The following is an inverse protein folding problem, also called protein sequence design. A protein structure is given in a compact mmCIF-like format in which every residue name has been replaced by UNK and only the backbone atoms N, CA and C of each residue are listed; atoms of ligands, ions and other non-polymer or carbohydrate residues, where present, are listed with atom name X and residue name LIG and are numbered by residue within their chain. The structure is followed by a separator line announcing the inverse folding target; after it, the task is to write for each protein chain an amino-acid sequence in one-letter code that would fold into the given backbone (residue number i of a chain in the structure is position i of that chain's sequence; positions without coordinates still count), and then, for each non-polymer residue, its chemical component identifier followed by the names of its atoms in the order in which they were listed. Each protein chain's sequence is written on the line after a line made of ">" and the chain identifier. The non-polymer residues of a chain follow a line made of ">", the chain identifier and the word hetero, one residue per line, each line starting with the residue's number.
data_IF_467668349368
#
_entry.id   IF_467668349368
#
_cell.length_a   1.000
_cell.length_b   1.000
_cell.length_c   1.000
_cell.angle_alpha   90.00
_cell.angle_beta   90.00
_cell.angle_gamma   90.00
#
_symmetry.space_group_name_H-M   'P 1'
#
loop_
_entity.id
_entity.type
_entity.pdbx_description
1 polymer ?
#
# COMPACT_ATOMS: atom_id res chain seq x y z
N UNK A 1 -25.83 7.42 -4.63
CA UNK A 1 -24.53 7.36 -5.24
C UNK A 1 -24.61 6.18 -5.61
N UNK A 2 -24.29 6.14 -6.84
CA UNK A 2 -23.80 5.19 -8.26
C UNK A 2 -22.66 4.05 -7.44
N UNK A 3 -23.32 2.72 -8.11
CA UNK A 3 -22.66 1.40 -7.89
C UNK A 3 -21.23 1.83 -7.94
N UNK A 4 -21.48 2.44 -9.28
CA UNK A 4 -19.85 2.71 -9.49
C UNK A 4 -18.68 3.26 -8.74
N UNK A 5 -19.21 4.56 -8.11
CA UNK A 5 -18.84 5.44 -7.03
C UNK A 5 -18.14 5.12 -5.89
N UNK A 6 -18.63 3.93 -5.14
CA UNK A 6 -18.17 2.89 -4.29
C UNK A 6 -17.31 2.20 -4.31
N UNK A 7 -17.46 1.30 -5.44
CA UNK A 7 -15.94 0.72 -5.66
C UNK A 7 -14.90 1.52 -5.87
N UNK A 8 -15.06 2.77 -6.26
CA UNK A 8 -13.36 3.23 -6.90
C UNK A 8 -13.00 4.28 -5.47
N UNK A 9 -13.83 4.54 -4.57
CA UNK A 9 -13.96 4.94 -3.20
C UNK A 9 -12.85 3.99 -2.14
N UNK A 10 -13.17 2.72 -2.02
CA UNK A 10 -12.69 1.65 -2.10
C UNK A 10 -11.43 1.61 -2.31
N UNK A 11 -10.94 1.36 -3.64
CA UNK A 11 -9.63 1.41 -4.01
C UNK A 11 -8.85 2.15 -3.91
N UNK A 12 -9.28 3.85 -3.30
CA UNK A 12 -9.05 4.46 -3.20
C UNK A 12 -8.02 4.57 -1.03
N UNK A 13 -8.92 3.95 -0.86
CA UNK A 13 -9.14 3.97 0.81
C UNK A 13 -7.91 2.73 0.92
N UNK A 14 -8.11 1.59 0.12
CA UNK A 14 -6.71 0.40 0.04
C UNK A 14 -5.73 1.06 -0.55
N UNK A 15 -5.69 1.90 -1.50
CA UNK A 15 -4.18 2.25 -1.87
C UNK A 15 -3.46 3.54 -0.86
N UNK A 16 -4.16 4.22 -0.15
CA UNK A 16 -3.91 4.68 1.14
C UNK A 16 -3.25 4.16 2.36
N UNK A 17 -4.03 3.02 2.45
CA UNK A 17 -3.71 2.08 3.37
C UNK A 17 -2.21 1.54 3.03
N UNK A 18 -2.17 0.93 1.71
CA UNK A 18 -0.83 0.27 1.12
C UNK A 18 0.62 1.25 1.18
N UNK A 19 -0.17 2.60 1.04
CA UNK A 19 1.27 3.74 1.10
C UNK A 19 1.74 3.68 2.51
N UNK A 20 0.77 3.88 3.48
CA UNK A 20 1.14 4.14 5.38
C UNK A 20 1.96 2.50 5.24
N UNK A 21 1.34 1.44 5.11
CA UNK A 21 2.82 0.21 5.38
C UNK A 21 3.68 0.30 4.76
N UNK A 22 4.44 0.93 3.32
CA UNK A 22 5.15 0.60 3.03
C UNK A 22 6.04 2.08 3.44
N UNK A 23 5.43 3.26 3.63
CA UNK A 23 6.38 4.34 4.61
C UNK A 23 6.53 3.65 5.55
N UNK A 24 5.84 3.35 6.08
CA UNK A 24 6.27 2.52 7.83
C UNK A 24 7.44 1.31 7.76
N UNK A 25 6.73 -0.16 6.90
CA UNK A 25 8.00 -0.73 7.13
C UNK A 25 8.87 -0.71 6.00
N UNK A 26 8.40 -0.50 4.57
CA UNK A 26 9.71 -0.44 3.91
C UNK A 26 10.43 0.74 3.53
N UNK A 27 9.72 1.77 4.65
CA UNK A 27 10.71 3.06 4.52
C UNK A 27 10.37 3.53 2.89
N UNK A 28 9.80 3.83 1.87
CA UNK A 28 9.60 4.12 0.98
C UNK A 28 8.31 5.21 0.98
N UNK A 29 8.62 6.23 0.46
CA UNK A 29 7.76 7.46 0.20
C UNK A 29 6.19 7.30 -0.24
N UNK A 30 6.07 6.85 -1.17
CA UNK A 30 4.75 6.44 -1.99
C UNK A 30 5.58 5.23 -2.66
N UNK A 31 3.76 4.03 -3.40
CA UNK A 31 3.37 3.21 -4.08
C UNK A 31 3.36 4.02 -5.19
N UNK A 32 3.29 5.13 -5.85
CA UNK A 32 2.84 5.71 -7.06
C UNK A 32 4.30 6.03 -7.55
N UNK A 33 3.93 5.44 -8.91
CA UNK A 33 5.08 5.48 -10.10
C UNK A 33 5.41 7.27 -10.35
N UNK A 34 6.46 7.31 -10.44
CA UNK A 34 6.89 8.82 -10.44
C UNK A 34 8.02 8.75 -12.17
N UNK A 35 8.12 7.94 -12.80
CA UNK A 35 8.04 7.69 -13.54
C UNK A 35 10.14 8.38 -13.79
N UNK A 36 10.57 7.65 -12.44
CA UNK A 36 11.99 8.02 -11.84
C UNK A 36 12.63 7.27 -12.08
N UNK A 37 13.90 6.48 -12.23
CA UNK A 37 14.57 5.47 -11.15
C UNK A 37 15.19 5.87 -10.13
N UNK A 38 15.89 7.00 -9.94
CA UNK A 38 16.11 7.19 -8.89
C UNK A 38 14.87 7.03 -7.50
N UNK A 39 13.77 7.69 -8.11
CA UNK A 39 12.53 7.99 -7.25
C UNK A 39 11.74 6.69 -7.14
N UNK A 40 12.04 6.01 -7.73
CA UNK A 40 10.72 4.45 -7.73
C UNK A 40 11.51 2.85 -7.60
N UNK A 41 12.70 3.26 -7.67
CA UNK A 41 13.55 2.04 -6.70
C UNK A 41 13.75 1.89 -5.57
N UNK A 42 13.40 0.77 -4.92
CA UNK A 42 14.14 1.12 -3.52
C UNK A 42 14.81 -0.56 -2.94
N UNK A 43 16.40 -0.53 -2.35
CA UNK A 43 16.46 -1.23 -2.21
C UNK A 43 15.91 -1.67 -0.89
N UNK A 44 15.53 -2.95 -0.50
CA UNK A 44 14.59 -3.38 0.91
C UNK A 44 14.59 -4.73 1.38
N UNK A 45 15.00 -4.97 2.55
CA UNK A 45 15.42 -6.50 2.78
C UNK A 45 14.22 -7.28 2.63
N UNK A 46 14.51 -8.46 2.68
CA UNK A 46 13.44 -9.73 2.35
C UNK A 46 12.80 -9.91 3.44
N UNK A 47 13.14 -9.32 5.10
CA UNK A 47 12.50 -9.24 6.47
C UNK A 47 11.45 -7.62 6.29
N UNK A 48 11.42 -6.51 5.74
CA UNK A 48 10.65 -5.59 5.26
C UNK A 48 9.71 -6.23 4.28
N UNK A 49 9.90 -6.79 3.19
CA UNK A 49 8.82 -7.31 2.53
C UNK A 49 8.30 -8.16 3.04
N UNK A 50 8.31 -9.52 3.99
CA UNK A 50 7.68 -10.14 4.54
C UNK A 50 6.78 -9.63 5.59
N UNK A 51 7.27 -8.39 6.31
CA UNK A 51 6.73 -7.96 7.21
C UNK A 51 5.41 -7.04 6.61
N UNK A 52 5.31 -6.11 5.46
CA UNK A 52 4.58 -5.10 5.09
C UNK A 52 4.00 -6.27 4.32
N UNK A 53 4.07 -7.17 3.76
CA UNK A 53 3.01 -8.37 3.50
C UNK A 53 1.96 -8.64 4.55
N UNK A 54 2.73 -9.21 5.48
CA UNK A 54 1.95 -9.34 6.84
C UNK A 54 1.24 -8.57 7.05
N UNK A 55 1.50 -7.23 6.88
CA UNK A 55 0.95 -5.81 7.63
C UNK A 55 -0.52 -5.89 6.87
N UNK A 56 -0.34 -5.69 5.11
CA UNK A 56 -1.02 -5.43 4.54
C UNK A 56 -2.37 -6.62 4.30
N UNK A 57 -1.81 -8.13 5.01
CA UNK A 57 -3.00 -9.68 4.53
C UNK A 57 -3.65 -9.03 6.29
N UNK A 58 -3.24 -8.19 7.30
CA UNK A 58 -3.89 -8.24 8.85
C UNK A 58 -4.97 -7.42 8.18
N UNK A 59 -4.27 -6.36 7.73
CA UNK A 59 -5.41 -4.82 7.42
C UNK A 59 -6.32 -5.19 6.54
N UNK A 60 -5.69 -5.74 5.78
CA UNK A 60 -7.45 -6.43 4.85
C UNK A 60 -8.31 -7.22 5.85
N UNK A 61 -7.76 -8.00 6.59
CA UNK A 61 -8.47 -9.29 7.04
C UNK A 61 -9.93 -8.55 8.51
N UNK A 62 -8.53 -7.06 8.86
CA UNK A 62 -9.81 -6.26 9.99
C UNK A 62 -10.41 -6.04 9.38
N UNK A 63 -10.47 -4.96 7.71
CA UNK A 63 -11.56 -4.14 7.02
C UNK A 63 -13.27 -4.95 6.73
N UNK A 64 -12.69 -6.47 7.06
CA UNK A 64 -13.74 -6.83 7.03
C UNK A 64 -15.26 -7.21 8.00
N UNK A 65 -13.91 -6.85 9.22
CA UNK A 65 -15.15 -6.28 10.69
C UNK A 65 -16.26 -5.32 10.66
#
# INVERSE_FOLDING_TARGET
>A
MTSSQTRNDDAAHIDARLTQIAQQVLKVPTLAYRNSDSLDFHTVSVGQIKLALRAAYEAGRQSMK
#
